data_IF_415225357897
#
_entry.id   IF_415225357897
#
_cell.length_a   1.000
_cell.length_b   1.000
_cell.length_c   1.000
_cell.angle_alpha   90.00
_cell.angle_beta   90.00
_cell.angle_gamma   90.00
#
_symmetry.space_group_name_H-M   'P 1'
#
loop_
_entity.id
_entity.type
_entity.pdbx_description
1 polymer ?
#
# COMPACT_ATOMS: atom_id res chain seq x y z
N UNK A 1 10.20 43.62 36.63
CA UNK A 1 11.66 43.42 35.69
C UNK A 1 10.87 43.27 34.22
N UNK A 2 11.38 44.18 33.33
CA UNK A 2 10.47 43.56 31.86
C UNK A 2 11.39 43.20 31.28
N UNK A 3 10.56 42.23 30.89
CA UNK A 3 11.44 41.05 29.67
C UNK A 3 11.28 41.38 28.52
N UNK A 4 12.40 42.02 27.92
CA UNK A 4 12.86 42.03 26.64
C UNK A 4 11.87 40.85 25.56
N UNK A 5 10.80 40.90 25.04
CA UNK A 5 10.53 40.27 24.04
C UNK A 5 11.37 40.14 22.70
N UNK A 6 11.59 39.12 22.44
CA UNK A 6 12.78 39.10 20.77
C UNK A 6 11.54 39.41 19.86
N UNK A 7 11.42 40.20 19.13
CA UNK A 7 10.98 40.44 17.81
C UNK A 7 11.50 39.57 16.57
N UNK A 8 11.01 38.71 16.22
CA UNK A 8 11.64 38.38 14.53
C UNK A 8 11.52 39.47 13.60
N UNK A 9 12.71 39.57 13.08
CA UNK A 9 12.83 40.41 12.10
C UNK A 9 11.89 39.56 11.09
N UNK A 10 11.67 40.50 9.55
CA UNK A 10 11.23 40.70 8.51
C UNK A 10 12.18 39.61 7.48
N UNK A 11 13.63 40.34 7.81
CA UNK A 11 14.66 39.30 6.93
C UNK A 11 14.43 37.80 7.50
N UNK A 12 14.61 37.53 8.72
CA UNK A 12 14.83 36.32 9.54
C UNK A 12 13.73 35.42 9.14
N UNK A 13 12.08 35.78 9.29
CA UNK A 13 11.40 35.04 8.92
C UNK A 13 11.12 34.88 7.28
N UNK A 14 11.63 36.04 6.04
CA UNK A 14 11.97 35.44 4.70
C UNK A 14 13.04 34.50 4.39
N UNK A 15 14.27 34.35 4.95
CA UNK A 15 15.26 33.59 4.99
C UNK A 15 14.45 32.10 5.89
N UNK A 16 13.90 31.81 6.40
CA UNK A 16 13.12 30.74 7.29
C UNK A 16 12.03 29.91 5.97
N UNK A 17 11.28 30.81 5.14
CA UNK A 17 10.09 30.79 4.24
C UNK A 17 11.18 30.46 3.29
N UNK A 18 12.10 30.83 2.69
CA UNK A 18 12.69 30.72 1.52
C UNK A 18 14.00 29.51 1.60
N UNK A 19 14.05 29.01 2.75
CA UNK A 19 14.87 27.72 2.86
C UNK A 19 13.99 26.80 2.93
N UNK A 20 12.80 26.85 3.49
CA UNK A 20 11.50 25.95 4.01
C UNK A 20 10.82 25.42 2.38
N UNK A 21 11.25 26.73 1.51
CA UNK A 21 10.49 26.44 0.07
C UNK A 21 11.45 25.70 -1.06
N UNK A 22 12.79 26.10 -0.34
CA UNK A 22 13.63 25.34 -1.18
C UNK A 22 14.09 23.66 -1.19
N UNK A 23 13.61 23.51 0.55
CA UNK A 23 13.76 22.35 0.77
C UNK A 23 12.67 21.27 0.22
N UNK A 24 11.35 21.99 -0.04
CA UNK A 24 9.59 21.33 -0.21
C UNK A 24 9.87 21.14 -2.00
N UNK A 25 10.68 21.91 -2.91
CA UNK A 25 10.70 22.14 -4.20
C UNK A 25 11.90 20.49 -4.06
N UNK A 26 12.39 20.08 -3.59
CA UNK A 26 13.17 18.71 -3.63
C UNK A 26 12.40 17.53 -3.20
N UNK A 27 11.73 17.87 -2.03
CA UNK A 27 10.94 16.81 -1.57
C UNK A 27 9.74 16.37 -2.11
N UNK A 28 9.18 17.42 -1.94
CA UNK A 28 7.61 16.97 -3.09
C UNK A 28 7.80 15.69 -4.05
N UNK A 29 8.54 16.37 -5.10
CA UNK A 29 8.75 15.27 -5.97
C UNK A 29 8.95 13.99 -6.15
N UNK A 30 10.15 13.71 -5.03
CA UNK A 30 10.53 12.47 -4.52
C UNK A 30 8.86 11.70 -3.66
N UNK A 31 8.11 12.61 -2.68
CA UNK A 31 7.03 11.61 -1.73
C UNK A 31 6.40 11.01 -3.13
N UNK A 32 5.77 11.94 -4.01
CA UNK A 32 4.99 11.20 -4.72
C UNK A 32 5.61 9.99 -5.96
N UNK A 33 7.05 9.75 -5.93
CA UNK A 33 7.68 8.22 -6.70
C UNK A 33 6.87 6.98 -5.48
N UNK A 34 7.68 7.72 -4.30
CA UNK A 34 7.72 6.69 -3.19
C UNK A 34 6.45 6.13 -2.67
N UNK A 35 5.07 7.32 -2.70
CA UNK A 35 3.88 6.92 -2.60
C UNK A 35 3.28 5.78 -3.74
N UNK A 36 3.54 5.62 -5.23
CA UNK A 36 3.50 4.94 -5.85
C UNK A 36 3.88 3.73 -6.06
N UNK A 37 5.27 3.70 -5.81
CA UNK A 37 6.29 2.57 -4.92
C UNK A 37 5.74 2.17 -4.30
N UNK A 38 5.18 2.18 -2.97
CA UNK A 38 4.82 1.57 -1.84
C UNK A 38 3.25 1.17 -1.62
N UNK A 39 2.52 1.99 -2.76
CA UNK A 39 1.26 1.37 -3.49
C UNK A 39 1.72 0.01 -4.10
N UNK A 40 2.39 -0.26 -4.76
CA UNK A 40 2.66 -1.37 -5.98
C UNK A 40 2.98 -2.47 -4.77
N UNK A 41 4.26 -2.05 -3.64
CA UNK A 41 4.82 -2.96 -2.91
C UNK A 41 3.86 -3.55 -1.73
N UNK A 42 2.42 -2.46 -1.48
CA UNK A 42 1.92 -3.20 -0.77
C UNK A 42 0.23 -3.92 -1.09
N UNK A 43 0.99 -3.98 -3.11
CA UNK A 43 -0.61 -4.71 -3.53
C UNK A 43 -0.06 -5.95 -3.69
N UNK A 44 1.30 -6.34 -4.28
CA UNK A 44 2.66 -7.48 -3.99
C UNK A 44 2.08 -8.45 -3.15
N UNK A 45 2.53 -7.53 -1.95
CA UNK A 45 2.17 -8.31 -0.50
C UNK A 45 0.88 -8.69 -0.06
N UNK A 46 0.00 -8.01 -0.58
CA UNK A 46 -1.74 -8.62 -0.39
C UNK A 46 -2.01 -9.86 -1.27
N UNK A 47 -1.37 -9.64 -2.09
CA UNK A 47 -1.48 -10.87 -3.35
C UNK A 47 -0.74 -11.96 -2.53
N UNK A 48 0.49 -12.37 -1.93
CA UNK A 48 1.18 -13.11 -1.47
C UNK A 48 0.06 -13.61 -0.19
N UNK A 49 -0.28 -12.77 0.60
CA UNK A 49 -0.76 -13.06 2.04
C UNK A 49 -2.03 -13.62 1.29
N UNK A 50 -2.81 -13.16 0.25
CA UNK A 50 -4.10 -14.33 -0.16
C UNK A 50 -3.83 -15.98 -0.78
N UNK A 51 -2.57 -15.63 -2.03
CA UNK A 51 -2.37 -16.82 -1.73
C UNK A 51 -1.57 -17.83 -1.05
N UNK A 52 -1.20 -17.51 0.42
CA UNK A 52 -0.79 -17.90 1.15
C UNK A 52 -2.06 -18.96 2.22
N UNK A 53 -3.29 -17.88 1.83
CA UNK A 53 -4.20 -18.47 2.41
C UNK A 53 -5.28 -19.14 1.41
N UNK A 54 -4.73 -19.20 0.14
CA UNK A 54 -5.21 -20.61 -0.84
C UNK A 54 -4.51 -21.34 -0.39
N UNK A 55 -3.11 -21.75 -0.44
CA UNK A 55 -2.44 -22.80 -0.45
C UNK A 55 -2.88 -23.65 1.11
N UNK A 56 -3.04 -22.97 2.23
CA UNK A 56 -3.81 -23.08 3.19
C UNK A 56 -5.07 -24.34 3.02
N UNK A 57 -6.06 -23.16 2.01
CA UNK A 57 -7.32 -24.05 1.74
C UNK A 57 -7.08 -25.32 1.16
N UNK A 58 -6.23 -25.61 -0.01
CA UNK A 58 -5.81 -26.16 -0.48
C UNK A 58 -5.50 -27.30 0.34
N UNK A 59 -4.29 -27.43 1.27
CA UNK A 59 -3.80 -28.47 2.02
C UNK A 59 -4.94 -29.04 3.27
N UNK A 60 -5.97 -28.23 3.30
CA UNK A 60 -7.42 -28.37 4.17
C UNK A 60 -8.02 -29.04 3.61
N UNK A 61 -8.46 -28.95 2.19
CA UNK A 61 -9.34 -29.22 1.82
C UNK A 61 -8.99 -30.37 0.86
N UNK A 62 -7.72 -30.62 0.14
CA UNK A 62 -7.11 -31.57 -1.07
C UNK A 62 -7.22 -30.31 -2.12
N UNK A 63 -7.90 -29.93 -2.49
CA UNK A 63 -7.80 -29.51 -4.01
C UNK A 63 -8.09 -27.42 -3.98
N UNK A 64 -7.54 -27.23 -5.30
CA UNK A 64 -7.59 -25.80 -4.59
C UNK A 64 -8.85 -25.14 -5.20
N UNK A 65 -9.56 -23.59 -4.38
CA UNK A 65 -10.80 -23.26 -4.23
C UNK A 65 -11.10 -22.79 -5.63
N UNK A 66 -12.15 -23.00 -6.20
CA UNK A 66 -12.66 -23.33 -7.53
C UNK A 66 -13.23 -21.76 -7.47
N UNK A 67 -13.43 -21.15 -6.54
CA UNK A 67 -13.57 -19.32 -7.06
C UNK A 67 -12.78 -18.33 -5.81
N UNK A 68 -11.83 -17.37 -5.62
CA UNK A 68 -11.41 -16.67 -5.31
C UNK A 68 -11.75 -16.38 -3.58
N UNK A 69 -13.93 -16.08 -4.16
CA UNK A 69 -14.72 -15.88 -2.32
C UNK A 69 -14.55 -17.13 -1.37
N UNK A 70 -14.21 -18.23 -1.93
CA UNK A 70 -14.29 -19.59 -1.27
C UNK A 70 -13.21 -19.65 -0.35
N UNK A 71 -12.05 -18.54 -0.12
CA UNK A 71 -10.84 -18.08 0.40
C UNK A 71 -11.17 -16.86 1.17
N UNK A 72 -11.35 -16.02 0.40
CA UNK A 72 -11.82 -14.89 1.06
C UNK A 72 -12.79 -14.07 1.63
N UNK A 73 -13.94 -14.63 1.59
CA UNK A 73 -15.07 -14.89 2.18
C UNK A 73 -14.81 -15.65 3.73
N UNK A 74 -14.42 -16.17 3.51
CA UNK A 74 -14.15 -17.36 4.56
C UNK A 74 -13.43 -16.80 6.05
N UNK A 75 -13.99 -16.78 7.17
CA UNK A 75 -13.75 -16.55 8.17
C UNK A 75 -12.67 -17.08 9.02
N UNK A 76 -11.99 -18.20 8.63
CA UNK A 76 -10.95 -19.02 9.04
C UNK A 76 -9.53 -18.77 7.95
N UNK A 77 -9.78 -18.00 7.35
CA UNK A 77 -8.80 -17.58 6.57
C UNK A 77 -8.49 -16.43 6.52
N UNK A 78 -9.47 -15.32 6.67
CA UNK A 78 -9.84 -13.99 6.64
C UNK A 78 -10.93 -13.51 8.05
N UNK A 79 -10.26 -13.63 8.97
CA UNK A 79 -11.11 -12.84 9.86
C UNK A 79 -12.11 -11.53 9.82
N UNK A 80 -11.22 -11.38 9.75
CA UNK A 80 -11.07 -9.32 9.46
C UNK A 80 -11.35 -8.90 7.85
N UNK A 81 -11.89 -10.23 7.26
CA UNK A 81 -11.78 -9.87 5.52
C UNK A 81 -10.59 -9.93 4.92
N UNK A 82 -10.43 -10.29 3.33
CA UNK A 82 -9.18 -10.40 2.42
C UNK A 82 -8.67 -9.11 2.72
N UNK A 83 -7.58 -8.43 2.31
CA UNK A 83 -6.90 -7.36 1.93
C UNK A 83 -7.47 -6.72 0.50
N UNK A 84 -7.12 -5.85 0.17
CA UNK A 84 -7.82 -5.11 -1.23
C UNK A 84 -6.50 -4.60 -1.30
N UNK A 85 -6.24 -4.54 -2.73
CA UNK A 85 -5.62 -3.74 -3.39
C UNK A 85 -5.56 -2.02 -3.67
N UNK A 86 -4.17 -1.83 -3.24
CA UNK A 86 -3.98 -0.09 -2.94
C UNK A 86 -4.30 0.69 -3.92
N UNK A 87 -4.66 0.35 -5.66
CA UNK A 87 -5.13 0.42 -6.35
C UNK A 87 -6.32 0.11 -6.85
N UNK A 88 -7.46 -0.66 -5.56
CA UNK A 88 -8.84 -0.58 -6.36
C UNK A 88 -8.89 -1.79 -7.04
N UNK A 89 -8.22 -2.19 -7.81
CA UNK A 89 -7.94 -3.45 -9.09
C UNK A 89 -8.39 -4.88 -8.17
N UNK A 90 -9.27 -5.04 -8.71
CA UNK A 90 -10.08 -6.79 -8.05
C UNK A 90 -9.40 -7.94 -8.12
N UNK A 91 -8.82 -8.43 -7.28
CA UNK A 91 -7.78 -9.75 -7.73
C UNK A 91 -8.73 -10.43 -8.26
N UNK A 92 -8.11 -11.59 -9.18
CA UNK A 92 -8.91 -13.10 -9.76
C UNK A 92 -7.89 -13.51 -10.01
N UNK A 93 -8.33 -14.99 -9.60
CA UNK A 93 -7.80 -16.48 -9.83
C UNK A 93 -7.48 -16.60 -11.27
N UNK A 94 -5.47 -17.54 -11.35
CA UNK A 94 -5.50 -17.75 -12.51
C UNK A 94 -6.01 -19.57 -12.50
N UNK A 95 -6.98 -20.33 -13.35
CA UNK A 95 -7.28 -21.19 -13.02
C UNK A 95 -6.26 -22.13 -13.68
N UNK A 96 -4.84 -22.11 -13.82
CA UNK A 96 -3.77 -23.13 -14.10
C UNK A 96 -3.14 -23.00 -13.41
N UNK A 97 -3.16 -22.19 -12.38
CA UNK A 97 -2.12 -21.97 -10.91
C UNK A 97 -2.63 -22.14 -9.64
N UNK A 98 -3.98 -21.86 -10.09
CA UNK A 98 -4.59 -21.98 -8.38
C UNK A 98 -4.26 -20.63 -7.28
N UNK A 99 -3.61 -19.23 -8.05
CA UNK A 99 -3.10 -18.27 -7.22
C UNK A 99 -3.62 -17.33 -8.13
N UNK A 100 -3.37 -16.06 -7.26
CA UNK A 100 -3.54 -14.99 -7.83
C UNK A 100 -3.21 -14.80 -9.55
N UNK A 101 -3.67 -14.25 -10.25
CA UNK A 101 -3.34 -13.72 -11.78
C UNK A 101 -2.67 -12.61 -11.64
N UNK A 102 -1.38 -12.45 -11.29
CA UNK A 102 -0.41 -11.66 -11.34
C UNK A 102 -0.22 -10.97 -12.41
N UNK A 103 -0.27 -11.69 -13.66
CA UNK A 103 -0.41 -10.66 -15.07
C UNK A 103 -1.00 -10.02 -15.45
N UNK A 104 -2.91 -10.09 -14.99
CA UNK A 104 -3.68 -9.39 -15.03
C UNK A 104 -4.03 -8.83 -14.04
N UNK A 105 -3.07 -8.22 -12.92
CA UNK A 105 -2.76 -7.21 -11.85
C UNK A 105 -1.63 -6.66 -11.94
N UNK A 106 -0.98 -6.66 -13.18
CA UNK A 106 0.22 -5.49 -12.92
C UNK A 106 -0.17 -3.84 -12.76
N UNK A 107 0.53 -3.12 -12.23
CA UNK A 107 0.44 -1.86 -11.85
C UNK A 107 2.15 -1.13 -12.55
N UNK A 108 1.41 0.04 -13.35
CA UNK A 108 2.53 0.59 -13.62
C UNK A 108 3.20 1.29 -12.77
#
# INVERSE_FOLDING_TARGET
MIRKKRAFTLVELLIVVLILAALAAIAVPRIGESAANARRRSCETNIDIVNSQIELFTANTGSAPAALTDVTTDINYFPDGAPACAFGTAYSLDGTTGHIATAAHAHP
#
